data_IF_289091358739
#
_entry.id   IF_289091358739
#
_cell.length_a   1.000
_cell.length_b   1.000
_cell.length_c   1.000
_cell.angle_alpha   90.00
_cell.angle_beta   90.00
_cell.angle_gamma   90.00
#
_symmetry.space_group_name_H-M   'P 1'
#
loop_
_entity.id
_entity.type
_entity.pdbx_description
1 polymer ?
#
# COMPACT_ATOMS: atom_id res chain seq x y z
N UNK A 1 11.99 -16.11 18.24
CA UNK A 1 12.68 -15.83 17.01
C UNK A 1 13.68 -14.29 17.56
N UNK A 2 14.81 -14.25 16.50
CA UNK A 2 14.82 -12.66 16.04
C UNK A 2 15.35 -12.33 14.87
N UNK A 3 14.09 -11.07 14.81
CA UNK A 3 14.19 -10.88 13.19
C UNK A 3 14.49 -9.76 13.13
N UNK A 4 15.61 -9.09 12.07
CA UNK A 4 15.22 -8.10 11.43
C UNK A 4 14.93 -7.85 9.85
N UNK A 5 14.35 -6.21 10.25
CA UNK A 5 13.35 -6.20 8.84
C UNK A 5 14.14 -4.95 8.39
N UNK A 6 14.64 -4.92 7.04
CA UNK A 6 15.58 -4.53 5.91
C UNK A 6 14.46 -3.57 5.13
N UNK A 7 14.17 -2.07 5.55
CA UNK A 7 13.26 -1.61 3.82
C UNK A 7 14.23 -0.29 3.44
N UNK A 8 13.37 0.40 2.39
CA UNK A 8 14.02 1.40 1.66
C UNK A 8 13.32 3.05 1.96
N UNK A 9 12.01 2.41 2.80
CA UNK A 9 11.05 3.35 3.17
C UNK A 9 10.78 3.46 4.32
N UNK A 10 10.35 4.61 5.47
CA UNK A 10 9.61 4.01 6.60
C UNK A 10 8.02 4.26 6.55
N UNK A 11 7.58 4.88 5.57
CA UNK A 11 6.19 5.21 5.12
C UNK A 11 5.52 3.84 4.37
N UNK A 12 4.29 3.86 4.44
CA UNK A 12 3.53 3.16 2.81
C UNK A 12 3.49 1.61 3.15
N UNK A 13 4.81 0.80 2.00
CA UNK A 13 5.03 -0.14 2.14
C UNK A 13 6.20 -0.71 3.47
N UNK A 14 6.68 0.06 3.38
CA UNK A 14 7.84 -0.29 4.51
C UNK A 14 7.41 -0.12 6.06
N UNK A 15 6.03 0.41 6.11
CA UNK A 15 5.60 0.70 7.25
C UNK A 15 4.43 -0.82 7.44
N UNK A 16 3.82 -1.25 6.29
CA UNK A 16 2.35 -2.18 6.22
C UNK A 16 3.11 -3.42 6.41
N UNK A 17 4.54 -3.44 5.68
CA UNK A 17 5.38 -4.76 5.27
C UNK A 17 6.39 -5.05 6.15
N UNK A 18 6.90 -4.24 7.09
CA UNK A 18 8.17 -4.41 8.03
C UNK A 18 8.05 -3.59 9.51
N UNK A 19 7.36 -2.35 9.67
CA UNK A 19 7.71 -1.98 11.12
C UNK A 19 6.56 -2.69 11.60
N UNK A 20 5.55 -2.56 11.21
CA UNK A 20 4.29 -3.04 11.66
C UNK A 20 4.20 -4.41 12.26
N UNK A 21 4.57 -4.93 11.43
CA UNK A 21 4.35 -6.87 11.13
C UNK A 21 5.22 -7.18 12.94
N UNK A 22 6.67 -6.51 12.83
CA UNK A 22 7.83 -6.32 13.71
C UNK A 22 7.87 -5.83 14.60
N UNK A 23 6.96 -4.44 15.33
CA UNK A 23 6.25 -4.31 16.36
C UNK A 23 5.11 -5.18 16.77
N UNK A 24 4.49 -5.75 16.08
CA UNK A 24 3.74 -6.60 16.75
C UNK A 24 4.36 -7.87 17.21
N UNK A 25 5.03 -8.70 16.25
CA UNK A 25 6.01 -9.71 16.54
C UNK A 25 6.69 -9.61 17.81
N UNK A 26 6.84 -8.19 18.19
CA UNK A 26 7.96 -7.78 19.84
C UNK A 26 6.53 -7.96 20.60
N UNK A 27 5.84 -7.65 20.48
CA UNK A 27 4.85 -7.87 21.97
C UNK A 27 4.40 -8.98 22.04
N UNK A 28 4.77 -9.78 21.60
CA UNK A 28 4.55 -11.53 21.48
C UNK A 28 5.49 -12.55 21.76
N UNK A 29 6.78 -11.56 22.21
CA UNK A 29 8.02 -12.36 22.69
C UNK A 29 9.02 -12.44 21.89
N UNK A 30 9.00 -12.32 20.61
CA UNK A 30 10.08 -12.22 19.66
C UNK A 30 10.58 -10.72 20.03
N UNK A 31 12.87 -10.78 19.68
CA UNK A 31 13.28 -9.90 19.64
C UNK A 31 13.22 -9.68 17.89
N UNK A 32 13.14 -8.19 17.68
CA UNK A 32 12.69 -7.63 16.71
C UNK A 32 13.73 -6.38 16.52
N UNK A 33 13.72 -6.48 15.07
CA UNK A 33 14.87 -4.55 14.93
C UNK A 33 14.60 -4.43 13.25
N UNK A 34 14.42 -3.16 13.18
CA UNK A 34 14.50 -2.84 11.63
C UNK A 34 15.06 -1.82 11.48
N UNK A 35 15.92 -1.89 10.22
CA UNK A 35 16.68 -0.46 9.32
C UNK A 35 16.53 -0.21 7.92
N UNK A 36 17.03 0.80 7.72
CA UNK A 36 17.06 1.74 6.55
C UNK A 36 17.90 0.92 5.76
N UNK A 37 17.90 -0.05 4.00
CA UNK A 37 18.67 -0.95 3.64
C UNK A 37 19.43 0.91 2.81
N UNK A 38 20.90 -0.09 3.71
CA UNK A 38 22.12 1.01 3.16
C UNK A 38 23.23 0.21 3.35
N UNK A 39 24.59 1.18 3.41
CA UNK A 39 25.94 -0.01 2.81
C UNK A 39 26.28 -1.00 4.27
N UNK A 40 25.81 -0.35 5.41
CA UNK A 40 26.29 -0.83 6.58
C UNK A 40 25.18 -1.46 7.60
N UNK A 41 24.56 -2.43 7.09
CA UNK A 41 23.03 -3.25 7.36
C UNK A 41 24.00 -4.15 7.85
N UNK A 42 24.25 -4.40 9.46
CA UNK A 42 24.34 -5.53 10.25
C UNK A 42 23.45 -7.13 10.51
N UNK A 43 23.74 -8.29 10.69
CA UNK A 43 22.73 -9.23 11.35
C UNK A 43 22.15 -8.96 12.89
N UNK A 44 23.35 -8.34 13.43
CA UNK A 44 23.32 -8.17 14.84
C UNK A 44 22.94 -9.65 15.11
N UNK A 45 23.02 -10.77 15.04
CA UNK A 45 22.89 -12.34 15.35
C UNK A 45 21.20 -12.75 15.27
N UNK A 46 20.40 -12.15 14.09
CA UNK A 46 19.28 -12.13 13.74
C UNK A 46 19.01 -13.96 13.27
N UNK A 47 17.79 -14.49 13.47
CA UNK A 47 18.14 -15.70 13.05
C UNK A 47 17.46 -15.19 11.50
N UNK A 48 16.01 -14.83 11.49
CA UNK A 48 15.56 -14.13 10.16
C UNK A 48 15.88 -12.82 9.38
N UNK A 49 16.23 -12.67 8.37
CA UNK A 49 16.38 -11.15 7.76
C UNK A 49 15.48 -11.28 7.03
N UNK A 50 14.22 -9.84 7.35
CA UNK A 50 13.06 -10.12 6.26
C UNK A 50 13.52 -8.12 4.92
N UNK A 51 14.04 -8.37 3.80
CA UNK A 51 14.29 -7.81 3.33
C UNK A 51 12.90 -7.07 2.54
N UNK A 52 12.82 -6.00 2.01
CA UNK A 52 12.06 -5.31 1.00
C UNK A 52 12.50 -4.21 -0.01
N UNK A 53 12.39 -5.06 -1.07
CA UNK A 53 12.76 -4.47 -2.18
C UNK A 53 14.33 -4.06 -2.29
N UNK A 54 15.25 -5.08 -1.51
CA UNK A 54 16.74 -4.90 -1.48
C UNK A 54 17.06 -5.66 -3.05
N UNK A 55 17.73 -5.00 -3.70
CA UNK A 55 18.41 -4.97 -5.21
C UNK A 55 18.18 -4.21 -6.07
N UNK A 56 17.10 -3.22 -5.85
CA UNK A 56 16.58 -1.86 -6.52
C UNK A 56 17.47 -1.02 -6.09
N UNK A 57 17.70 -0.07 -7.22
CA UNK A 57 18.70 1.33 -6.96
C UNK A 57 18.11 2.06 -6.04
N UNK A 58 18.84 2.58 -5.14
CA UNK A 58 18.62 3.74 -4.43
C UNK A 58 18.21 5.09 -5.49
N UNK A 59 17.16 5.99 -5.38
CA UNK A 59 17.96 7.33 -6.87
C UNK A 59 18.99 8.13 -6.63
N UNK A 60 19.92 7.42 -5.12
CA UNK A 60 20.87 8.24 -5.60
C UNK A 60 22.17 7.59 -6.11
N UNK A 61 21.82 6.47 -7.03
CA UNK A 61 22.75 5.48 -7.53
C UNK A 61 22.67 5.53 -8.99
N UNK A 62 22.29 6.82 -9.64
CA UNK A 62 22.42 7.43 -11.06
C UNK A 62 24.26 7.64 -11.06
N UNK A 63 24.90 7.45 -10.05
CA UNK A 63 26.81 7.33 -10.21
C UNK A 63 27.11 5.78 -9.93
N UNK A 64 27.07 5.09 -10.44
CA UNK A 64 27.89 3.87 -10.94
C UNK A 64 27.59 2.26 -10.23
N UNK A 65 27.39 1.19 -11.08
CA UNK A 65 27.19 0.05 -11.13
C UNK A 65 27.57 -0.64 -9.43
N UNK A 66 28.00 0.08 -8.96
CA UNK A 66 28.82 -0.23 -7.37
C UNK A 66 28.46 -0.72 -6.21
N UNK A 67 26.70 0.48 -6.00
CA UNK A 67 25.53 0.31 -5.09
C UNK A 67 25.02 -1.01 -5.35
N UNK A 68 24.23 -1.31 -6.63
CA UNK A 68 23.67 -2.74 -6.98
C UNK A 68 24.49 -3.95 -6.82
N UNK A 69 25.74 -3.84 -7.02
CA UNK A 69 26.77 -5.24 -6.72
C UNK A 69 26.98 -5.29 -5.44
N UNK A 70 26.93 -4.46 -4.21
CA UNK A 70 27.29 -4.25 -2.86
C UNK A 70 25.78 -4.49 -2.39
N UNK A 71 24.75 -4.29 -2.47
CA UNK A 71 23.35 -4.74 -1.83
C UNK A 71 23.67 -6.18 -2.31
N UNK A 72 23.99 -6.88 -3.40
CA UNK A 72 23.73 -7.91 -3.84
C UNK A 72 24.79 -9.14 -3.32
N UNK A 73 26.56 -8.43 -2.90
CA UNK A 73 26.83 -9.13 -2.20
C UNK A 73 27.22 -9.30 -0.80
N UNK A 74 26.19 -8.16 -0.28
CA UNK A 74 25.47 -8.72 1.42
C UNK A 74 24.22 -9.26 1.45
N UNK A 75 23.87 -9.42 0.39
CA UNK A 75 22.43 -10.10 0.70
C UNK A 75 22.91 -11.72 0.61
N UNK A 76 24.17 -12.07 -0.29
CA UNK A 76 25.06 -13.05 -0.26
C UNK A 76 25.79 -13.51 0.99
N UNK A 77 26.07 -12.29 1.39
CA UNK A 77 26.89 -12.56 2.67
C UNK A 77 26.09 -13.25 3.73
N UNK A 78 24.93 -12.36 3.86
CA UNK A 78 23.58 -12.49 5.29
C UNK A 78 23.26 -14.04 5.10
N UNK A 79 22.74 -14.59 3.87
CA UNK A 79 22.34 -16.16 3.72
C UNK A 79 23.21 -16.95 4.22
N UNK A 80 24.14 -17.16 4.70
CA UNK A 80 25.10 -17.99 5.15
C UNK A 80 25.02 -17.96 6.67
N UNK A 81 24.15 -17.27 7.43
CA UNK A 81 24.17 -16.70 8.56
C UNK A 81 23.08 -16.89 8.89
N UNK A 82 21.80 -16.32 8.12
CA UNK A 82 20.46 -16.26 9.00
C UNK A 82 19.48 -16.59 7.79
N UNK A 83 18.32 -17.27 7.84
CA UNK A 83 17.27 -17.42 6.60
C UNK A 83 16.88 -16.10 6.39
N UNK A 84 16.71 -16.07 5.42
CA UNK A 84 16.80 -15.11 4.18
C UNK A 84 15.09 -14.77 3.94
N UNK A 85 13.95 -13.61 3.92
CA UNK A 85 12.95 -13.73 3.60
C UNK A 85 13.29 -12.26 2.73
N UNK A 86 12.21 -12.39 1.45
CA UNK A 86 12.59 -11.34 0.54
C UNK A 86 10.44 -11.04 0.45
N UNK A 87 10.52 -9.68 0.89
CA UNK A 87 9.33 -9.20 0.92
C UNK A 87 9.03 -8.45 -0.34
N UNK A 88 7.44 -8.34 -0.82
CA UNK A 88 7.51 -7.65 -2.02
C UNK A 88 6.00 -7.00 -1.63
N UNK A 89 5.02 -6.13 -1.70
CA UNK A 89 4.21 -5.43 -1.74
C UNK A 89 3.27 -5.15 -3.07
N UNK A 90 4.45 -4.82 -4.14
CA UNK A 90 4.02 -4.79 -5.64
C UNK A 90 5.13 -5.13 -7.00
N UNK A 91 4.91 -5.83 -7.91
CA UNK A 91 5.10 -6.47 -8.83
C UNK A 91 6.52 -5.35 -9.58
N UNK A 92 7.49 -5.72 -9.17
CA UNK A 92 8.26 -4.92 -9.99
C UNK A 92 8.82 -4.80 -11.15
N UNK A 93 8.36 -6.08 -11.85
CA UNK A 93 8.48 -6.21 -13.26
C UNK A 93 7.15 -5.95 -14.21
N UNK A 94 6.37 -5.47 -13.69
CA UNK A 94 5.02 -5.03 -14.63
C UNK A 94 4.56 -3.54 -14.11
N UNK A 95 5.48 -2.64 -13.77
CA UNK A 95 5.73 -1.49 -13.45
C UNK A 95 5.29 -0.69 -14.69
N UNK A 96 4.67 0.70 -14.96
CA UNK A 96 4.37 1.17 -15.83
C UNK A 96 5.27 2.08 -16.49
N UNK A 97 4.89 2.43 -17.57
CA UNK A 97 6.33 3.75 -18.11
C UNK A 97 6.38 5.45 -17.33
N UNK A 98 4.71 5.46 -17.20
CA UNK A 98 4.22 6.63 -16.15
C UNK A 98 4.35 6.56 -15.00
N UNK A 99 4.62 5.61 -14.67
CA UNK A 99 5.26 5.46 -12.67
C UNK A 99 6.68 5.90 -12.87
N UNK A 100 6.85 7.07 -11.80
CA UNK A 100 7.75 7.61 -11.51
C UNK A 100 9.04 6.66 -11.15
N UNK A 101 8.66 5.68 -10.39
CA UNK A 101 10.01 4.01 -9.95
C UNK A 101 9.77 3.01 -11.45
N UNK A 102 9.26 3.81 -12.55
CA UNK A 102 9.39 2.78 -14.22
C UNK A 102 11.21 2.63 -14.44
N UNK A 103 11.84 3.78 -14.22
CA UNK A 103 13.27 3.78 -14.40
C UNK A 103 14.30 3.43 -13.75
N UNK A 104 13.52 3.12 -12.42
CA UNK A 104 14.27 2.12 -11.20
C UNK A 104 14.09 0.96 -11.35
N UNK A 105 12.56 0.29 -11.68
CA UNK A 105 12.83 -1.33 -11.54
C UNK A 105 13.34 -2.07 -13.03
N UNK A 106 12.73 -0.83 -13.86
CA UNK A 106 12.74 -1.74 -15.48
C UNK A 106 14.75 -1.49 -15.80
N UNK A 107 15.27 -0.67 -14.69
CA UNK A 107 16.71 -0.91 -15.66
C UNK A 107 17.10 -2.30 -15.25
N UNK A 108 17.68 -2.99 -16.06
CA UNK A 108 18.20 -4.32 -16.22
C UNK A 108 18.81 -4.95 -15.50
N UNK A 109 19.19 -4.00 -14.80
CA UNK A 109 20.68 -4.35 -13.52
C UNK A 109 19.81 -4.57 -12.25
N UNK A 110 19.17 -3.53 -11.42
CA UNK A 110 18.05 -3.56 -10.78
C UNK A 110 16.89 -4.60 -10.60
N UNK A 111 16.50 -4.88 -12.42
CA UNK A 111 15.45 -6.01 -12.30
C UNK A 111 16.23 -7.60 -12.34
N UNK A 112 17.31 -7.86 -12.67
CA UNK A 112 18.24 -8.88 -12.26
C UNK A 112 18.88 -9.23 -11.28
N UNK A 113 19.12 -8.24 -10.65
CA UNK A 113 19.14 -8.25 -9.10
C UNK A 113 18.23 -8.66 -8.21
N UNK A 114 16.87 -8.00 -8.22
CA UNK A 114 15.57 -8.39 -7.39
C UNK A 114 15.38 -9.99 -7.75
N UNK A 115 15.09 -10.26 -9.16
CA UNK A 115 15.22 -11.31 -9.52
C UNK A 115 16.09 -12.29 -8.89
N UNK A 116 17.41 -12.40 -9.05
CA UNK A 116 18.23 -12.85 -8.14
C UNK A 116 18.14 -13.59 -6.46
N UNK A 117 17.91 -12.15 -5.87
CA UNK A 117 17.47 -11.77 -4.43
C UNK A 117 16.36 -12.55 -4.22
N UNK A 118 15.26 -13.06 -5.09
CA UNK A 118 14.22 -13.53 -4.80
C UNK A 118 14.50 -15.42 -4.95
N UNK A 119 15.63 -15.54 -6.18
CA UNK A 119 15.85 -16.48 -6.28
C UNK A 119 16.31 -17.76 -5.28
N UNK A 120 17.08 -16.73 -4.38
CA UNK A 120 18.21 -16.77 -3.52
C UNK A 120 17.43 -17.37 -1.93
N UNK A 121 16.36 -16.46 -1.64
CA UNK A 121 16.05 -16.29 -0.24
C UNK A 121 15.32 -17.66 -0.14
N UNK A 122 15.05 -17.82 1.68
CA UNK A 122 14.50 -19.08 1.88
C UNK A 122 13.13 -19.24 1.53
N UNK A 123 12.31 -17.75 1.28
CA UNK A 123 10.80 -17.46 1.36
C UNK A 123 10.98 -16.62 0.71
N UNK A 124 9.51 -16.08 -0.08
CA UNK A 124 9.77 -14.55 -0.55
C UNK A 124 7.84 -14.91 0.01
N UNK A 125 7.97 -13.45 0.29
CA UNK A 125 6.42 -13.08 0.80
C UNK A 125 5.78 -11.13 0.00
N UNK A 126 4.37 -12.18 -0.03
CA UNK A 126 3.83 -11.14 -0.82
C UNK A 126 2.49 -10.65 -0.33
N UNK A 127 1.89 -9.80 -0.63
CA UNK A 127 0.74 -9.13 -0.03
C UNK A 127 -0.37 -9.29 -0.87
N UNK A 128 -0.41 -10.40 -1.82
CA UNK A 128 -1.92 -10.79 -2.97
C UNK A 128 -1.23 -12.31 -3.33
N UNK A 129 -2.70 -12.88 -3.56
CA UNK A 129 -2.51 -13.82 -4.24
C UNK A 129 -1.72 -13.95 -5.79
N UNK A 130 -2.58 -12.83 -5.96
CA UNK A 130 -2.15 -12.31 -7.68
C UNK A 130 -0.59 -12.40 -7.69
N UNK A 131 -0.11 -11.66 -6.77
CA UNK A 131 1.19 -11.44 -6.83
C UNK A 131 1.86 -13.20 -6.37
N UNK A 132 1.82 -13.43 -5.56
CA UNK A 132 1.97 -14.98 -5.62
C UNK A 132 1.70 -15.96 -6.93
N UNK A 133 0.36 -15.65 -7.28
CA UNK A 133 0.69 -16.64 -8.42
C UNK A 133 1.76 -15.99 -9.51
N UNK A 134 2.40 -14.79 -9.78
CA UNK A 134 3.22 -14.16 -10.43
C UNK A 134 4.74 -15.12 -10.52
N UNK A 135 5.07 -14.45 -8.99
CA UNK A 135 5.95 -14.62 -8.31
C UNK A 135 6.73 -16.31 -7.95
N UNK A 136 5.61 -16.90 -7.70
CA UNK A 136 6.13 -18.42 -7.72
C UNK A 136 6.79 -18.98 -8.85
N UNK A 137 6.75 -18.54 -9.90
CA UNK A 137 7.96 -19.03 -11.11
C UNK A 137 9.98 -18.88 -10.89
N UNK A 138 9.62 -17.64 -9.53
CA UNK A 138 11.09 -16.97 -9.20
C UNK A 138 11.38 -17.81 -8.01
N UNK A 139 10.59 -17.53 -7.27
CA UNK A 139 10.78 -18.76 -5.73
C UNK A 139 9.75 -19.40 -5.91
N UNK A 140 9.48 -20.90 -5.83
CA UNK A 140 8.18 -21.93 -5.47
C UNK A 140 7.44 -21.77 -3.78
N UNK A 141 8.86 -21.55 -2.69
CA UNK A 141 8.45 -21.10 -1.67
C UNK A 141 8.26 -19.48 -0.80
N UNK A 142 6.87 -19.31 -1.16
CA UNK A 142 5.92 -18.29 -1.14
C UNK A 142 5.00 -18.77 -0.17
N UNK A 143 4.66 -17.17 0.64
CA UNK A 143 4.22 -16.87 1.26
C UNK A 143 3.24 -15.91 1.05
N UNK A 144 1.67 -15.56 1.08
CA UNK A 144 0.85 -14.14 1.54
C UNK A 144 0.66 -13.92 2.61
N UNK A 145 1.34 -12.82 2.74
CA UNK A 145 0.45 -11.78 3.91
C UNK A 145 0.54 -10.90 3.77
N UNK A 146 -1.31 -10.74 3.48
CA UNK A 146 -2.08 -9.47 3.48
C UNK A 146 -1.60 -8.28 4.08
N UNK A 147 -1.64 -7.23 3.72
CA UNK A 147 -1.50 -6.02 4.71
C UNK A 147 -2.83 -5.78 5.57
N UNK A 148 -2.51 -5.48 6.82
CA UNK A 148 -3.50 -5.37 8.16
C UNK A 148 -3.13 -4.08 8.59
N UNK A 149 -4.59 -3.18 9.04
CA UNK A 149 -3.89 -1.71 9.69
C UNK A 149 -3.83 -2.14 11.73
N UNK A 150 -3.51 -0.93 11.96
CA UNK A 150 -3.33 -0.89 13.73
C UNK A 150 -4.70 -1.29 14.27
N UNK A 151 -4.98 -1.67 14.95
CA UNK A 151 -6.38 -1.49 15.95
C UNK A 151 -6.58 0.13 16.37
N UNK A 152 -5.48 0.66 16.26
CA UNK A 152 -5.63 1.94 17.22
C UNK A 152 -6.28 3.08 15.92
N UNK A 153 -6.40 2.45 14.14
CA UNK A 153 -6.79 3.28 13.16
C UNK A 153 -8.26 3.09 14.03
N UNK A 154 -8.84 2.40 14.27
CA UNK A 154 -10.70 2.09 14.57
C UNK A 154 -10.85 3.14 15.43
N UNK A 155 -9.63 3.99 15.98
CA UNK A 155 -10.19 4.38 17.24
C UNK A 155 -10.01 6.05 16.94
N UNK A 156 -9.29 6.12 15.39
CA UNK A 156 -8.98 7.83 15.38
C UNK A 156 -9.93 8.71 14.67
N UNK A 157 -10.62 9.62 15.59
CA UNK A 157 -11.18 10.57 15.58
C UNK A 157 -10.81 11.20 14.13
N UNK A 158 -12.03 11.70 13.23
CA UNK A 158 -11.18 12.37 12.30
C UNK A 158 -12.03 13.91 12.28
N UNK A 159 -11.28 15.11 11.72
CA UNK A 159 -11.69 16.27 12.13
C UNK A 159 -13.12 16.44 11.07
N UNK A 160 -14.03 16.97 12.06
CA UNK A 160 -15.43 17.60 11.78
C UNK A 160 -15.27 18.74 10.41
N UNK A 161 -15.45 18.42 9.29
CA UNK A 161 -16.09 19.40 8.35
C UNK A 161 -17.56 20.14 8.39
N UNK A 162 -17.87 21.00 8.18
CA UNK A 162 -19.06 21.58 7.73
C UNK A 162 -19.96 21.72 6.74
N UNK A 163 -18.76 20.84 5.26
CA UNK A 163 -19.20 20.13 4.30
C UNK A 163 -18.88 18.82 3.96
N UNK A 164 -19.32 18.41 3.40
CA UNK A 164 -19.37 16.93 2.71
C UNK A 164 -17.93 16.86 1.50
N UNK A 165 -17.25 16.04 2.38
CA UNK A 165 -15.57 16.24 1.82
C UNK A 165 -15.63 14.70 1.28
N UNK A 166 -15.28 15.01 -0.33
CA UNK A 166 -14.82 13.57 -1.13
C UNK A 166 -13.21 13.75 -1.07
N UNK A 167 -12.43 12.81 -0.68
CA UNK A 167 -11.36 12.89 -0.47
C UNK A 167 -10.47 11.33 -0.96
N UNK A 168 -9.24 11.46 -1.59
CA UNK A 168 -8.22 10.90 -2.00
C UNK A 168 -6.95 11.47 -1.30
N UNK A 169 -6.22 9.99 -1.02
CA UNK A 169 -4.94 9.83 -0.53
C UNK A 169 -3.83 8.85 -1.07
N UNK A 170 -2.77 9.36 -1.10
CA UNK A 170 -1.52 8.30 -2.11
C UNK A 170 -0.13 9.26 -2.35
N UNK A 171 0.70 8.20 -3.25
CA UNK A 171 1.76 8.84 -3.37
C UNK A 171 1.91 9.00 -4.79
N UNK A 172 2.90 9.49 -5.41
CA UNK A 172 2.95 10.06 -7.10
C UNK A 172 2.69 9.26 -7.80
N UNK A 173 2.74 7.62 -7.53
CA UNK A 173 2.49 6.41 -8.38
C UNK A 173 1.73 6.54 -8.63
N UNK A 174 0.44 6.88 -8.46
CA UNK A 174 -1.26 7.28 -8.71
C UNK A 174 -1.18 8.11 -9.62
N UNK A 175 -0.62 8.44 -10.26
CA UNK A 175 -0.71 9.79 -11.44
C UNK A 175 -2.12 9.15 -12.03
N UNK A 176 -1.75 7.64 -12.55
CA UNK A 176 -2.03 7.44 -13.78
C UNK A 176 -3.81 6.80 -13.40
N UNK A 177 -4.12 6.89 -11.91
CA UNK A 177 -5.01 6.40 -11.20
C UNK A 177 -6.37 7.16 -11.48
N UNK A 178 -5.60 8.39 -10.93
CA UNK A 178 -6.76 9.87 -10.90
C UNK A 178 -7.08 9.98 -12.32
N UNK A 179 -6.48 9.37 -13.39
CA UNK A 179 -7.04 9.44 -14.56
C UNK A 179 -8.54 9.15 -15.15
N UNK A 180 -8.77 8.22 -14.78
CA UNK A 180 -9.67 7.36 -14.62
C UNK A 180 -11.09 7.50 -13.37
N UNK A 181 -10.95 8.60 -12.67
CA UNK A 181 -11.77 9.21 -11.85
C UNK A 181 -12.27 10.61 -12.50
N UNK A 182 -10.69 11.39 -12.96
CA UNK A 182 -10.96 12.82 -13.08
C UNK A 182 -12.17 13.36 -13.97
N UNK A 183 -12.81 12.55 -14.90
CA UNK A 183 -14.04 13.25 -15.50
C UNK A 183 -15.41 13.25 -14.39
N UNK A 184 -15.45 12.27 -13.79
CA UNK A 184 -16.55 11.89 -13.17
C UNK A 184 -16.22 13.02 -11.58
N UNK A 185 -15.17 12.86 -11.75
CA UNK A 185 -15.18 14.02 -9.82
C UNK A 185 -15.05 15.47 -10.47
N UNK A 186 -14.35 15.93 -11.52
CA UNK A 186 -15.11 17.09 -12.42
C UNK A 186 -16.24 17.55 -12.77
N UNK A 187 -17.31 16.53 -13.31
CA UNK A 187 -18.62 16.40 -13.43
C UNK A 187 -19.26 16.42 -11.95
N UNK A 188 -18.77 15.52 -10.96
CA UNK A 188 -19.79 15.56 -9.79
C UNK A 188 -19.54 17.36 -8.90
N UNK A 189 -18.19 17.69 -8.78
CA UNK A 189 -18.01 18.92 -8.26
C UNK A 189 -18.88 20.11 -8.94
N UNK A 190 -18.81 20.25 -10.85
CA UNK A 190 -19.76 21.21 -11.03
C UNK A 190 -21.04 21.25 -10.77
N UNK A 191 -21.65 19.81 -10.35
CA UNK A 191 -23.09 20.17 -9.50
C UNK A 191 -23.63 20.32 -8.44
N UNK A 192 -22.42 19.77 -8.13
CA UNK A 192 -22.47 20.00 -6.34
C UNK A 192 -21.81 21.02 -5.92
N UNK A 193 -22.10 22.63 -6.00
CA UNK A 193 -21.35 23.50 -5.64
C UNK A 193 -20.53 23.44 -3.52
N UNK A 194 -21.70 22.84 -2.84
CA UNK A 194 -21.39 22.36 -1.10
C UNK A 194 -20.47 21.55 -0.91
N UNK A 195 -19.89 20.84 -1.90
CA UNK A 195 -19.02 20.01 -1.31
C UNK A 195 -17.71 20.43 -1.61
N UNK A 196 -16.94 19.58 -0.72
CA UNK A 196 -15.27 19.81 -1.43
C UNK A 196 -14.62 18.74 -1.37
N UNK A 197 -13.60 19.46 -2.14
CA UNK A 197 -12.57 18.18 -2.37
C UNK A 197 -11.58 17.94 -2.13
N UNK A 198 -10.66 17.15 -1.36
CA UNK A 198 -9.31 17.37 -0.83
C UNK A 198 -8.36 16.13 -0.87
N UNK A 199 -7.30 16.52 -1.89
CA UNK A 199 -5.56 15.32 -1.85
C UNK A 199 -4.84 15.39 -0.69
N UNK A 200 -4.87 14.26 -0.20
CA UNK A 200 -3.67 14.13 0.76
C UNK A 200 -2.27 13.51 -0.26
N UNK A 201 -1.18 13.71 0.31
CA UNK A 201 -0.13 13.28 -0.05
C UNK A 201 0.57 13.62 -1.44
N UNK A 202 0.40 12.94 -2.84
CA UNK A 202 0.88 13.90 -3.87
C UNK A 202 0.38 14.84 -4.81
N UNK A 203 0.64 16.15 -4.56
CA UNK A 203 -0.46 17.17 -5.15
C UNK A 203 -0.46 16.56 -6.76
N UNK A 204 -1.89 15.72 -7.32
CA UNK A 204 -2.01 15.10 -8.38
C UNK A 204 -3.53 16.13 -8.87
N UNK A 205 -3.58 17.31 -8.27
CA UNK A 205 -5.17 17.91 -8.82
C UNK A 205 -5.03 18.42 -10.32
N UNK A 206 -4.21 18.74 -10.44
CA UNK A 206 -3.60 19.22 -12.13
C UNK A 206 -4.70 17.98 -13.19
N UNK A 207 -4.28 16.72 -12.54
CA UNK A 207 -4.99 15.79 -13.44
C UNK A 207 -6.99 15.50 -13.37
N UNK A 208 -7.22 16.65 -12.25
CA UNK A 208 -8.62 16.56 -12.22
C UNK A 208 -9.08 17.53 -13.48
N UNK A 209 -8.30 18.91 -14.03
CA UNK A 209 -8.93 19.76 -14.22
C UNK A 209 -9.97 20.08 -13.60
N UNK A 210 -10.08 20.47 -12.65
CA UNK A 210 -11.72 20.59 -11.95
C UNK A 210 -12.12 22.42 -11.51
N UNK A 211 -12.99 22.24 -11.96
CA UNK A 211 -14.02 23.59 -11.92
C UNK A 211 -13.75 24.89 -10.87
N UNK A 212 -13.32 24.32 -9.61
CA UNK A 212 -12.83 25.22 -8.65
C UNK A 212 -11.77 24.18 -7.71
N UNK A 213 -11.47 25.33 -6.44
CA UNK A 213 -10.39 24.40 -5.73
C UNK A 213 -10.56 23.24 -5.57
N UNK A 214 -9.46 22.21 -5.39
CA UNK A 214 -9.15 21.06 -4.85
C UNK A 214 -8.30 21.32 -3.58
N UNK A 215 -8.87 20.90 -2.01
CA UNK A 215 -7.61 21.25 -1.21
C UNK A 215 -6.39 20.14 -1.26
N UNK A 216 -5.57 20.63 -0.84
CA UNK A 216 -4.18 19.13 -1.09
C UNK A 216 -3.44 19.79 0.60
N UNK A 217 -3.20 18.61 0.73
CA UNK A 217 -2.77 18.30 2.35
C UNK A 217 -1.29 17.73 2.04
N UNK A 218 0.11 18.00 1.79
CA UNK A 218 0.81 17.32 2.16
C UNK A 218 1.59 16.14 2.95
N UNK A 219 1.81 15.06 2.23
CA UNK A 219 2.67 13.83 3.28
C UNK A 219 2.57 13.99 4.29
N UNK A 220 2.44 13.27 5.80
CA UNK A 220 2.75 12.91 6.43
C UNK A 220 3.66 12.03 6.68
N UNK A 221 4.80 12.11 7.04
CA UNK A 221 5.83 10.48 7.23
C UNK A 221 5.67 9.98 8.52
N UNK A 222 4.90 10.06 9.28
CA UNK A 222 4.18 9.62 10.35
C UNK A 222 3.19 9.06 10.12
N UNK A 223 2.74 7.42 9.96
CA UNK A 223 1.89 7.12 10.02
C UNK A 223 0.00 7.23 10.11
N UNK A 224 0.21 7.32 11.73
CA UNK A 224 -0.50 7.51 12.45
C UNK A 224 -1.18 9.00 12.68
N UNK A 225 0.06 9.85 12.50
CA UNK A 225 -0.28 11.39 11.95
C UNK A 225 -1.05 11.60 10.53
N UNK A 226 -0.93 10.89 9.87
CA UNK A 226 -1.42 10.63 8.74
C UNK A 226 -2.83 10.52 8.39
N UNK A 227 -3.29 9.43 9.52
CA UNK A 227 -4.54 8.56 9.55
C UNK A 227 -5.38 10.07 10.31
N UNK A 228 -4.89 10.98 11.01
CA UNK A 228 -5.57 12.13 11.51
C UNK A 228 -5.84 13.83 10.40
N UNK A 229 -5.35 13.57 9.41
CA UNK A 229 -5.11 14.35 8.21
C UNK A 229 -6.72 14.05 7.60
N UNK A 230 -6.99 12.80 7.24
CA UNK A 230 -8.16 11.75 6.60
C UNK A 230 -9.76 12.76 7.41
N UNK A 231 -10.11 13.64 6.68
CA UNK A 231 -11.24 14.48 6.51
C UNK A 231 -12.62 13.83 5.79
N UNK A 232 -12.07 13.12 5.03
CA UNK A 232 -13.22 12.54 3.94
C UNK A 232 -14.32 12.11 4.26
N UNK A 233 -15.66 12.28 4.22
CA UNK A 233 -17.04 12.02 3.82
C UNK A 233 -16.99 10.51 2.77
N UNK A 234 -16.58 10.83 1.80
CA UNK A 234 -16.43 9.88 1.40
C UNK A 234 -15.25 9.67 0.37
N UNK A 235 -14.54 8.27 0.34
CA UNK A 235 -13.29 7.90 -0.08
C UNK A 235 -13.03 7.88 -1.93
N UNK A 236 -12.27 7.78 -1.96
CA UNK A 236 -12.08 7.75 -3.75
C UNK A 236 -10.78 6.38 -3.88
N UNK A 237 -10.81 5.53 -4.36
CA UNK A 237 -9.75 4.37 -4.33
C UNK A 237 -9.69 4.76 -6.06
N UNK A 238 -9.15 5.38 -7.06
CA UNK A 238 -9.02 4.86 -8.06
C UNK A 238 -8.02 3.72 -8.38
N UNK A 239 -8.30 3.17 -9.40
CA UNK A 239 -6.44 2.31 -9.88
C UNK A 239 -7.13 2.32 -11.25
N UNK A 240 -5.79 2.64 -12.11
CA UNK A 240 -6.04 2.19 -14.09
C UNK A 240 -5.84 0.40 -14.20
N UNK A 241 -6.68 0.08 -14.81
CA UNK A 241 -6.77 -1.84 -14.67
C UNK A 241 -5.95 -1.77 -15.70
N UNK A 242 -4.17 -2.85 -14.90
CA UNK A 242 -3.28 -3.05 -15.25
C UNK A 242 -2.99 -4.10 -15.06
N UNK A 243 -1.83 -4.96 -15.56
CA UNK A 243 -1.52 -5.90 -14.88
C UNK A 243 -0.64 -5.64 -13.32
N UNK A 244 -0.45 -4.59 -13.13
CA UNK A 244 0.54 -3.84 -12.08
C UNK A 244 -0.87 -3.55 -10.83
N UNK A 245 -1.47 -3.17 -11.65
CA UNK A 245 -2.37 -2.87 -10.56
C UNK A 245 -3.54 -4.17 -9.71
N UNK A 246 -3.51 -4.92 -10.80
CA UNK A 246 -4.23 -6.31 -10.34
C UNK A 246 -2.83 -6.80 -9.09
N UNK A 247 -1.87 -6.71 -9.14
CA UNK A 247 -1.07 -6.90 -8.24
C UNK A 247 -1.16 -6.57 -6.74
N UNK A 248 -1.74 -5.26 -6.55
CA UNK A 248 -1.73 -4.23 -5.64
C UNK A 248 -2.78 -4.85 -4.63
N UNK A 249 -2.20 -4.25 -3.23
CA UNK A 249 -3.32 -4.48 -2.00
C UNK A 249 -4.15 -3.79 -2.08
N UNK A 250 -5.34 -4.11 -1.24
CA UNK A 250 -7.16 -3.22 -1.08
C UNK A 250 -6.33 -2.18 0.11
N UNK A 251 -5.33 -1.75 0.41
CA UNK A 251 -4.35 -1.16 2.16
C UNK A 251 -5.49 -0.11 1.90
N UNK A 252 -5.48 0.98 1.03
CA UNK A 252 -6.04 2.28 0.48
C UNK A 252 -7.70 2.22 1.05
N UNK A 253 -8.47 1.09 0.48
CA UNK A 253 -9.91 0.68 1.07
C UNK A 253 -9.78 0.23 2.29
N UNK A 254 -8.97 -0.54 3.03
CA UNK A 254 -9.21 -0.71 4.07
C UNK A 254 -8.69 0.64 5.56
N UNK A 255 -7.71 1.45 4.89
CA UNK A 255 -7.14 2.20 5.68
C UNK A 255 -8.78 3.21 5.56
N UNK A 256 -9.52 3.26 4.60
CA UNK A 256 -11.01 4.46 4.81
C UNK A 256 -11.92 3.59 5.11
N UNK A 257 -12.17 2.30 5.29
CA UNK A 257 -13.17 1.59 5.87
C UNK A 257 -13.06 1.43 7.35
N UNK A 258 -11.97 1.76 7.84
CA UNK A 258 -11.00 1.86 9.23
C UNK A 258 -11.47 2.95 10.07
N UNK A 259 -11.66 4.03 9.44
CA UNK A 259 -11.91 5.46 9.48
C UNK A 259 -13.42 5.29 9.78
N UNK A 260 -14.22 4.51 9.14
CA UNK A 260 -16.12 4.41 8.68
C UNK A 260 -16.40 5.35 7.29
N UNK A 261 -15.25 5.39 6.50
CA UNK A 261 -15.66 6.05 5.28
C UNK A 261 -15.34 5.08 4.47
N UNK A 262 -17.20 5.64 3.44
CA UNK A 262 -17.25 4.65 2.48
C UNK A 262 -16.68 4.84 1.15
N UNK A 263 -16.22 3.64 0.52
CA UNK A 263 -15.00 3.79 -0.53
C UNK A 263 -16.05 3.65 -2.13
N UNK A 264 -15.90 4.84 -3.26
CA UNK A 264 -16.14 4.28 -4.54
C UNK A 264 -14.44 3.87 -5.23
N UNK A 265 -14.62 3.09 -5.86
CA UNK A 265 -13.51 2.51 -6.22
C UNK A 265 -13.05 1.65 -7.39
N UNK A 266 -12.13 1.44 -8.01
CA UNK A 266 -11.96 0.90 -9.69
C UNK A 266 -12.86 -0.64 -9.23
N UNK A 267 -13.21 -0.99 -10.17
CA UNK A 267 -13.62 -2.59 -9.96
C UNK A 267 -12.22 -3.22 -10.75
N UNK A 268 -11.58 -3.73 -9.75
CA UNK A 268 -10.44 -3.99 -10.02
C UNK A 268 -10.06 -5.35 -8.46
N UNK A 269 -9.39 -6.37 -8.98
CA UNK A 269 -9.26 -7.70 -8.33
C UNK A 269 -8.73 -7.35 -6.73
N UNK A 270 -7.80 -6.70 -6.46
CA UNK A 270 -7.74 -6.23 -5.53
C UNK A 270 -8.32 -5.57 -4.24
N UNK A 271 -9.37 -4.90 -5.04
CA UNK A 271 -10.25 -4.28 -4.21
C UNK A 271 -11.76 -5.19 -4.36
N UNK A 272 -11.85 -5.70 -5.19
CA UNK A 272 -13.19 -6.63 -5.04
C UNK A 272 -13.32 -8.12 -3.79
N UNK A 273 -11.76 -7.84 -3.46
CA UNK A 273 -11.11 -8.91 -2.34
C UNK A 273 -11.60 -8.76 -1.06
N UNK A 274 -12.05 -7.05 -0.96
CA UNK A 274 -12.39 -6.30 0.03
C UNK A 274 -13.86 -5.62 0.18
N UNK A 275 -13.61 -4.70 -0.81
CA UNK A 275 -15.20 -4.26 -0.57
C UNK A 275 -16.47 -5.23 -1.35
N UNK A 276 -17.29 -5.22 -0.61
CA UNK A 276 -18.97 -5.79 -1.17
C UNK A 276 -19.60 -4.72 -1.79
N UNK A 277 -19.49 -4.85 -3.16
CA UNK A 277 -20.03 -3.65 -3.58
C UNK A 277 -21.63 -3.61 -3.62
N UNK A 278 -22.32 -2.13 -2.92
CA UNK A 278 -23.25 -1.59 -2.58
C UNK A 278 -23.92 -1.92 -1.14
N UNK A 279 -22.56 -2.53 -0.27
CA UNK A 279 -22.65 -3.00 1.57
C UNK A 279 -21.67 -1.59 2.23
N UNK A 280 -20.53 -1.96 1.76
CA UNK A 280 -19.04 -1.25 2.43
C UNK A 280 -18.43 -0.65 1.78
N UNK A 281 -18.89 -0.17 0.02
CA UNK A 281 -18.43 1.01 -0.83
C UNK A 281 -19.16 0.33 -2.24
N UNK A 282 -18.80 1.18 -3.33
CA UNK A 282 -18.80 0.90 -4.88
C UNK A 282 -18.08 0.82 -5.77
N UNK A 283 -18.18 -0.47 -6.44
CA UNK A 283 -17.02 -0.67 -7.29
C UNK A 283 -17.46 -0.52 -9.17
N UNK A 284 -16.38 0.30 -9.50
CA UNK A 284 -17.12 1.35 -10.52
C UNK A 284 -15.61 0.75 -12.05
N UNK A 285 -16.52 0.73 -13.33
CA UNK A 285 -15.82 0.42 -13.87
C UNK A 285 -15.61 1.66 -15.15
N UNK A 286 -16.25 2.19 -15.33
CA UNK A 286 -16.31 3.48 -16.55
C UNK A 286 -16.73 4.40 -15.00
N UNK A 287 -15.92 5.50 -16.52
CA UNK A 287 -15.40 6.64 -16.39
C UNK A 287 -16.71 7.40 -15.60
N UNK A 288 -18.10 6.97 -16.28
CA UNK A 288 -19.42 7.57 -15.65
C UNK A 288 -19.66 7.48 -14.67
N UNK A 289 -19.69 6.65 -14.19
CA UNK A 289 -20.16 5.22 -12.89
C UNK A 289 -19.86 5.97 -11.95
N UNK A 290 -18.59 6.66 -12.11
CA UNK A 290 -17.91 7.62 -10.74
C UNK A 290 -18.71 8.71 -10.18
N UNK A 291 -19.35 9.36 -11.47
CA UNK A 291 -20.41 10.36 -11.06
C UNK A 291 -21.61 10.41 -10.44
N UNK A 292 -21.92 9.11 -11.03
CA UNK A 292 -23.28 8.29 -10.63
C UNK A 292 -23.20 8.09 -9.40
N UNK A 293 -21.96 6.80 -8.31
CA UNK A 293 -21.76 6.14 -7.44
C UNK A 293 -21.93 7.85 -6.67
N UNK A 294 -20.61 8.74 -6.89
CA UNK A 294 -20.96 9.85 -5.74
C UNK A 294 -21.89 10.51 -5.83
N UNK A 295 -22.76 10.74 -6.67
CA UNK A 295 -24.06 11.39 -6.25
C UNK A 295 -24.62 10.65 -5.33
N UNK A 296 -24.65 9.53 -5.59
CA UNK A 296 -25.60 8.24 -4.32
C UNK A 296 -25.04 8.62 -3.16
N UNK A 297 -23.78 8.61 -2.80
CA UNK A 297 -23.55 9.07 -1.56
C UNK A 297 -23.69 10.63 -1.12
N UNK A 298 -23.35 11.56 -2.10
CA UNK A 298 -23.77 12.54 -1.87
C UNK A 298 -25.32 13.14 -0.99
N UNK A 299 -25.99 12.42 -2.13
CA UNK A 299 -27.56 12.79 -1.68
C UNK A 299 -28.07 11.89 -0.52
N UNK A 300 -27.47 10.97 -0.31
CA UNK A 300 -28.33 10.07 0.76
C UNK A 300 -27.06 9.96 1.81
N UNK A 301 -27.56 10.73 3.26
CA UNK A 301 -26.25 10.64 4.33
C UNK A 301 -26.82 9.51 5.21
N UNK A 302 -28.08 8.46 5.09
CA UNK A 302 -28.29 7.56 6.27
C UNK A 302 -27.40 6.24 5.06
N UNK A 303 -27.81 6.27 3.88
CA UNK A 303 -26.92 5.63 3.11
C UNK A 303 -25.45 5.39 3.57
N UNK A 304 -24.80 6.86 3.51
CA UNK A 304 -23.03 6.99 3.75
C UNK A 304 -22.92 6.25 4.74
N UNK A 305 -23.80 6.67 6.09
CA UNK A 305 -23.41 6.48 7.32
C UNK A 305 -23.14 4.95 7.60
N UNK A 306 -24.45 4.43 7.23
CA UNK A 306 -24.62 2.90 7.51
C UNK A 306 -23.55 1.67 6.31
N UNK A 307 -23.28 2.58 4.89
CA UNK A 307 -22.18 2.13 4.44
C UNK A 307 -20.76 2.09 5.18
N UNK A 308 -20.45 2.97 5.73
CA UNK A 308 -19.11 3.38 6.61
C UNK A 308 -19.11 2.46 7.53
N UNK A 309 -20.32 2.16 8.30
CA UNK A 309 -20.57 1.51 9.51
C UNK A 309 -19.93 0.03 9.13
N UNK A 310 -20.42 -0.42 8.48
CA UNK A 310 -20.49 -1.87 7.45
C UNK A 310 -19.11 -2.17 7.25
N UNK A 311 -18.57 -1.13 6.37
CA UNK A 311 -17.34 -1.27 6.02
C UNK A 311 -15.94 -1.21 7.23
N UNK A 312 -16.04 -0.51 8.08
CA UNK A 312 -15.52 -0.15 9.45
C UNK A 312 -16.04 -1.56 10.56
N UNK A 313 -16.69 -2.41 10.13
CA UNK A 313 -16.98 -3.87 11.24
C UNK A 313 -16.48 -4.05 9.98
N UNK A 314 -16.03 -4.59 8.97
CA UNK A 314 -15.46 -5.68 7.72
C UNK A 314 -13.72 -5.10 8.41
N UNK A 315 -13.07 -3.69 8.52
CA UNK A 315 -11.93 -3.39 8.84
C UNK A 315 -11.46 -3.87 10.27
N UNK A 316 -12.79 -4.08 11.00
CA UNK A 316 -11.96 -4.24 11.98
C UNK A 316 -11.40 -5.77 12.74
N UNK A 317 -11.50 -6.32 11.44
CA UNK A 317 -11.28 -8.01 11.35
C UNK A 317 -10.00 -8.02 10.79
N UNK A 318 -9.20 -7.03 10.09
CA UNK A 318 -8.17 -6.90 9.41
C UNK A 318 -7.18 -5.92 10.04
N UNK A 319 -7.12 -6.05 11.64
CA UNK A 319 -5.90 -5.41 12.15
C UNK A 319 -4.93 -6.28 12.41
N UNK A 320 -3.92 -6.00 12.65
CA UNK A 320 -2.32 -6.31 12.58
C UNK A 320 -1.88 -7.22 13.78
N UNK A 321 -3.02 -7.02 15.18
CA UNK A 321 -3.20 -7.65 16.45
C UNK A 321 -3.70 -9.31 16.11
N UNK A 322 -4.48 -9.02 15.14
CA UNK A 322 -4.98 -10.48 14.41
C UNK A 322 -4.28 -11.31 13.86
N UNK A 323 -3.78 -10.38 12.68
CA UNK A 323 -3.27 -10.65 11.95
C UNK A 323 -1.86 -11.20 12.15
N UNK A 324 -1.02 -10.91 12.84
CA UNK A 324 0.10 -11.71 13.47
C UNK A 324 0.56 -13.04 13.33
N UNK A 325 -0.22 -13.78 13.50
CA UNK A 325 0.22 -14.94 13.22
C UNK A 325 0.44 -15.62 12.13
N UNK A 326 0.12 -14.82 11.20
CA UNK A 326 0.44 -15.10 9.94
C UNK A 326 2.13 -15.07 9.62
N UNK A 327 1.87 -14.04 10.03
CA UNK A 327 4.17 -13.36 9.78
C UNK A 327 4.71 -14.10 10.82
N UNK A 328 3.97 -14.40 11.88
CA UNK A 328 4.97 -15.79 12.88
C UNK A 328 5.21 -17.21 12.21
N UNK A 329 4.11 -17.58 11.82
CA UNK A 329 4.28 -18.75 10.70
C UNK A 329 5.12 -18.86 9.98
N UNK A 330 4.80 -17.91 8.98
CA UNK A 330 5.75 -17.42 7.72
C UNK A 330 7.50 -17.23 8.13
N UNK A 331 7.61 -17.24 9.01
CA UNK A 331 9.08 -16.80 9.46
C UNK A 331 9.92 -17.52 10.21
N UNK A 332 8.67 -18.40 11.08
CA UNK A 332 9.17 -19.81 11.97
C UNK A 332 9.49 -20.78 10.67
N UNK A 333 8.60 -21.31 9.73
CA UNK A 333 8.61 -22.11 8.34
C UNK A 333 10.23 -22.20 7.71
N UNK A 334 10.93 -21.28 7.88
CA UNK A 334 12.64 -20.89 7.16
C UNK A 334 13.72 -21.52 8.20
N UNK A 335 13.16 -21.24 9.88
CA UNK A 335 14.57 -21.32 10.70
C UNK A 335 14.83 -23.05 11.49
#
# INVERSE_FOLDING_TARGET
>A
MKIKGVTRQWEGGGYYRIRQPLDELACHGHETSYEMANSDVTLDGANVIVGQFIGGQSAKAAVGISQTVIVHSWWRELYRSAAMVYELDDDPFEVEPMNLTYHVYMNPIAHDSIKHCMEIANLVTVSTDVLAERMVKINPNIAVLKNHIPESLLSVQRPHRDRLTIGWAGSQSHIMDIETCAYGLRKTMARNPDIDVHFIGADLRFMVKAPREIRHTVWCTDTLDYYKLIDFDIGIAPLKPTVFAETKSHIKCLEYAALGIPVVATDVRPYKDFVIDGVTGFLVRKDHEWATRLRELINDEAMRKEMGENARALASQWTIEQGYKQWEAAYQSVI
#
